data_IF_486743963922
#
_entry.id   IF_486743963922
#
_cell.length_a   1.000
_cell.length_b   1.000
_cell.length_c   1.000
_cell.angle_alpha   90.00
_cell.angle_beta   90.00
_cell.angle_gamma   90.00
#
_symmetry.space_group_name_H-M   'P 1'
#
loop_
_entity.id
_entity.type
_entity.pdbx_description
1 polymer ?
#
# COMPACT_ATOMS: atom_id res chain seq x y z
N UNK A 1 15.97 19.25 7.84
CA UNK A 1 15.42 20.91 7.96
C UNK A 1 13.87 20.72 8.00
N UNK A 2 13.12 20.56 8.73
CA UNK A 2 11.89 20.80 8.61
C UNK A 2 11.21 22.51 9.11
N UNK A 3 10.57 22.37 7.72
CA UNK A 3 9.66 24.10 7.10
C UNK A 3 9.32 24.76 7.96
N UNK A 4 9.74 25.71 7.99
CA UNK A 4 9.27 27.09 8.88
C UNK A 4 7.54 27.00 8.98
N UNK A 5 7.18 26.82 10.74
CA UNK A 5 5.81 26.87 10.89
C UNK A 5 5.46 27.71 10.84
N UNK A 6 3.81 28.34 11.10
CA UNK A 6 3.41 29.81 10.80
C UNK A 6 3.11 30.32 12.32
N UNK A 7 3.65 29.95 13.42
CA UNK A 7 4.39 30.28 14.98
C UNK A 7 5.18 29.01 15.67
N UNK A 8 6.19 29.71 16.51
CA UNK A 8 6.91 29.24 16.75
C UNK A 8 5.86 27.90 17.92
N UNK A 9 6.75 26.98 18.41
CA UNK A 9 5.82 25.97 18.98
C UNK A 9 5.63 26.20 20.66
N UNK A 10 6.07 27.45 20.85
CA UNK A 10 6.16 27.85 22.78
C UNK A 10 4.59 28.83 22.07
N UNK A 11 3.96 28.92 20.99
CA UNK A 11 2.84 29.56 21.42
C UNK A 11 1.13 28.71 21.60
N UNK A 12 0.91 29.28 22.78
CA UNK A 12 -0.03 28.36 23.55
C UNK A 12 -1.62 28.50 22.71
N UNK A 13 -1.91 27.28 22.29
CA UNK A 13 -3.16 27.17 21.61
C UNK A 13 -4.38 27.93 22.30
N UNK A 14 -5.26 28.19 21.70
CA UNK A 14 -6.67 28.64 22.31
C UNK A 14 -7.45 27.21 22.68
N UNK A 15 -7.43 26.97 23.93
CA UNK A 15 -8.24 25.63 24.35
C UNK A 15 -9.46 26.40 25.07
N UNK A 16 -10.84 25.65 25.36
CA UNK A 16 -11.81 26.28 25.94
C UNK A 16 -11.45 25.86 27.43
N UNK A 17 -12.12 26.21 28.57
CA UNK A 17 -12.18 26.61 29.59
C UNK A 17 -12.22 25.63 29.91
N UNK A 18 -11.66 24.71 31.84
CA UNK A 18 -11.13 23.73 32.32
C UNK A 18 -12.45 22.93 32.55
N UNK A 19 -13.74 23.80 32.53
CA UNK A 19 -15.16 23.41 32.92
C UNK A 19 -15.43 22.47 31.52
N UNK A 20 -15.23 23.53 30.37
CA UNK A 20 -15.66 22.76 29.07
C UNK A 20 -14.84 21.59 28.90
N UNK A 21 -13.49 21.92 28.66
CA UNK A 21 -12.46 20.70 28.91
C UNK A 21 -13.11 19.43 29.41
N UNK A 22 -13.32 19.90 30.52
CA UNK A 22 -13.75 18.62 31.80
C UNK A 22 -14.77 17.89 30.98
N UNK A 23 -16.55 18.48 30.64
CA UNK A 23 -17.34 18.33 30.13
C UNK A 23 -17.44 17.24 28.39
N UNK A 24 -16.18 17.79 27.86
CA UNK A 24 -16.11 17.00 26.33
C UNK A 24 -15.75 15.87 26.51
N UNK A 25 -14.26 16.32 27.59
CA UNK A 25 -13.42 14.88 27.59
C UNK A 25 -14.47 13.53 28.67
N UNK A 26 -15.68 14.02 29.64
CA UNK A 26 -16.37 12.88 30.12
C UNK A 26 -17.85 12.76 29.02
N UNK A 27 -17.90 13.55 28.36
CA UNK A 27 -18.80 13.20 27.26
C UNK A 27 -18.11 12.51 25.93
N UNK A 28 -17.31 12.73 25.74
CA UNK A 28 -16.28 11.83 24.22
C UNK A 28 -15.40 10.64 25.12
N UNK A 29 -15.62 10.46 26.37
CA UNK A 29 -15.18 9.02 27.07
C UNK A 29 -13.12 8.93 27.00
N UNK A 30 -12.83 10.34 26.87
CA UNK A 30 -11.60 10.45 27.07
C UNK A 30 -11.07 9.90 28.22
N UNK A 31 -11.28 10.28 29.12
CA UNK A 31 -11.32 10.14 30.86
C UNK A 31 -12.27 9.05 31.31
N UNK A 32 -12.32 7.52 30.80
CA UNK A 32 -13.59 6.63 31.24
C UNK A 32 -12.38 5.82 32.35
N UNK A 33 -13.65 5.11 33.18
CA UNK A 33 -13.27 4.30 34.66
C UNK A 33 -12.72 3.09 34.24
N UNK A 34 -11.56 2.49 34.60
CA UNK A 34 -10.55 1.58 34.39
C UNK A 34 -11.34 0.25 33.76
N UNK A 35 -12.62 -0.19 34.01
CA UNK A 35 -13.44 -1.44 33.51
C UNK A 35 -13.36 -0.97 31.73
N UNK A 36 -13.24 -0.49 30.76
CA UNK A 36 -13.35 -0.72 29.45
C UNK A 36 -12.33 0.40 28.48
N UNK A 37 -11.53 -0.45 27.85
CA UNK A 37 -10.19 -0.16 27.42
C UNK A 37 -10.81 1.50 26.79
N UNK A 38 -9.93 2.52 26.86
CA UNK A 38 -10.04 3.40 26.19
C UNK A 38 -9.89 3.78 24.92
N UNK A 39 -11.26 4.58 24.18
CA UNK A 39 -10.96 4.96 22.96
C UNK A 39 -10.14 5.89 22.21
N UNK A 40 -9.09 5.27 21.77
CA UNK A 40 -8.20 6.02 21.10
C UNK A 40 -6.99 4.87 20.85
N UNK A 41 -5.88 5.57 20.28
CA UNK A 41 -4.55 4.90 20.45
C UNK A 41 -4.13 4.68 22.03
N UNK A 42 -3.81 3.57 22.60
CA UNK A 42 -2.84 3.35 24.11
C UNK A 42 -1.99 4.30 23.97
N UNK A 43 -1.60 5.41 24.96
CA UNK A 43 -0.41 5.80 25.61
C UNK A 43 -0.29 5.06 26.65
N UNK A 44 1.66 4.98 26.54
CA UNK A 44 2.47 4.70 27.62
C UNK A 44 1.37 4.53 29.14
N UNK A 45 0.40 5.43 29.19
CA UNK A 45 0.24 5.77 30.51
C UNK A 45 -1.40 5.39 30.71
N UNK A 46 -1.95 4.38 29.48
CA UNK A 46 -3.00 3.73 29.72
C UNK A 46 -4.24 4.72 29.26
N UNK A 47 -4.08 5.98 29.21
CA UNK A 47 -5.13 7.05 29.30
C UNK A 47 -5.34 7.62 27.99
N UNK A 48 -6.32 7.57 27.00
CA UNK A 48 -6.58 8.33 25.83
C UNK A 48 -6.80 9.66 25.76
N UNK A 49 -5.92 10.11 24.78
CA UNK A 49 -5.69 11.37 24.67
C UNK A 49 -7.13 12.05 23.56
N UNK A 50 -7.39 13.30 23.98
CA UNK A 50 -8.20 13.67 22.76
C UNK A 50 -7.13 14.72 22.13
N UNK A 51 -7.29 13.95 20.50
CA UNK A 51 -6.89 14.80 19.66
C UNK A 51 -7.78 15.86 18.82
N UNK A 52 -7.43 17.24 18.82
CA UNK A 52 -8.02 18.40 18.11
C UNK A 52 -8.43 18.18 17.02
N UNK A 53 -9.39 18.30 16.42
CA UNK A 53 -9.00 18.22 14.84
C UNK A 53 -8.94 19.80 14.12
N UNK A 54 -8.98 20.77 15.10
CA UNK A 54 -8.55 22.21 14.79
C UNK A 54 -7.13 22.31 14.33
N UNK A 55 -6.76 23.19 13.30
CA UNK A 55 -5.37 23.76 12.95
C UNK A 55 -5.15 24.47 13.58
N UNK A 56 -4.21 24.78 14.48
CA UNK A 56 -3.45 26.10 14.93
C UNK A 56 -2.08 26.62 14.60
N UNK A 57 -1.69 27.67 14.13
CA UNK A 57 -0.63 28.20 13.88
C UNK A 57 0.82 27.79 14.34
N UNK A 58 1.13 26.89 15.22
CA UNK A 58 1.70 26.41 15.92
C UNK A 58 1.78 25.10 15.65
N UNK A 59 1.05 23.79 14.38
CA UNK A 59 1.36 22.83 14.51
C UNK A 59 0.81 22.93 12.82
N UNK A 60 0.65 24.04 12.47
CA UNK A 60 0.56 24.16 10.98
C UNK A 60 2.41 24.62 9.95
N UNK A 61 2.50 24.24 9.08
CA UNK A 61 3.46 24.94 8.12
C UNK A 61 3.25 26.01 7.41
N UNK A 62 4.13 26.99 7.42
CA UNK A 62 3.84 28.36 6.90
C UNK A 62 2.85 28.62 5.71
N UNK A 63 2.75 29.36 5.42
CA UNK A 63 2.01 29.71 4.25
C UNK A 63 2.50 29.79 3.05
N UNK A 64 2.24 29.35 1.69
CA UNK A 64 2.97 29.84 0.47
C UNK A 64 3.31 31.18 0.61
N UNK A 65 4.61 31.44 -0.16
CA UNK A 65 5.19 32.49 0.18
C UNK A 65 6.26 32.95 1.21
N UNK A 66 5.86 32.05 2.41
CA UNK A 66 6.30 32.55 3.62
C UNK A 66 7.54 31.11 4.09
N UNK A 67 7.11 30.35 3.66
CA UNK A 67 8.18 29.10 3.61
C UNK A 67 9.19 29.51 2.16
N UNK A 68 10.51 28.40 2.79
CA UNK A 68 11.90 28.98 1.60
C UNK A 68 11.29 28.42 0.57
N UNK A 69 11.84 28.68 -0.71
CA UNK A 69 11.86 28.05 -2.01
C UNK A 69 12.42 26.30 -1.76
N UNK A 70 11.66 25.48 -2.20
CA UNK A 70 12.69 24.13 -2.13
C UNK A 70 13.64 23.85 -3.17
N UNK A 71 15.06 23.72 -3.11
CA UNK A 71 16.15 23.15 -3.59
C UNK A 71 15.86 21.46 -4.10
N UNK A 72 14.90 21.57 -5.44
CA UNK A 72 14.72 20.11 -5.69
C UNK A 72 15.85 19.62 -6.35
N UNK A 73 16.31 17.72 -6.06
CA UNK A 73 17.25 17.50 -6.81
C UNK A 73 16.79 17.20 -7.98
N UNK A 74 17.88 17.23 -9.47
CA UNK A 74 17.61 16.82 -10.45
C UNK A 74 16.86 15.31 -10.68
N UNK A 75 16.73 15.37 -11.41
CA UNK A 75 16.07 13.62 -12.00
C UNK A 75 17.41 13.33 -12.42
N UNK A 76 17.01 11.43 -12.31
CA UNK A 76 18.74 10.79 -13.16
C UNK A 76 19.00 11.00 -14.08
N UNK A 77 18.50 11.87 -14.92
CA UNK A 77 19.37 11.95 -16.32
C UNK A 77 20.09 13.56 -16.39
N UNK A 78 19.88 14.03 -14.90
CA UNK A 78 20.56 15.78 -14.88
C UNK A 78 22.16 15.32 -14.51
N UNK A 79 23.09 14.46 -15.83
CA UNK A 79 24.73 14.81 -15.90
C UNK A 79 25.19 15.05 -16.95
N UNK A 80 26.19 15.43 -17.15
CA UNK A 80 26.95 16.03 -18.20
C UNK A 80 27.75 15.24 -19.10
N UNK A 81 27.93 13.90 -18.93
CA UNK A 81 28.37 12.84 -19.75
C UNK A 81 27.77 11.53 -19.30
N UNK A 82 27.94 10.70 -20.67
CA UNK A 82 27.62 9.44 -20.94
C UNK A 82 25.68 9.70 -20.90
N UNK A 83 25.66 10.75 -21.42
CA UNK A 83 23.47 11.19 -21.35
C UNK A 83 23.19 11.01 -22.39
N UNK A 84 23.52 10.24 -23.47
CA UNK A 84 22.99 10.32 -24.76
C UNK A 84 21.74 9.74 -25.16
N UNK A 85 20.90 10.82 -25.61
CA UNK A 85 19.50 10.37 -25.32
C UNK A 85 19.01 8.81 -26.15
N UNK A 86 19.77 8.52 -26.93
CA UNK A 86 19.36 7.37 -28.01
C UNK A 86 19.74 6.46 -26.88
N UNK A 87 20.22 6.12 -25.99
CA UNK A 87 20.39 5.01 -25.12
C UNK A 87 19.27 4.43 -23.97
N UNK A 88 18.33 5.53 -24.08
CA UNK A 88 17.38 5.99 -22.92
C UNK A 88 15.75 6.12 -23.20
N UNK A 89 15.98 6.24 -24.64
CA UNK A 89 14.91 6.50 -25.48
C UNK A 89 13.95 5.44 -25.43
N UNK A 90 12.97 4.72 -24.81
CA UNK A 90 11.87 4.08 -24.56
C UNK A 90 10.81 3.90 -25.81
N UNK A 91 10.64 5.44 -25.97
CA UNK A 91 9.40 5.38 -26.89
C UNK A 91 9.76 4.80 -28.20
N UNK A 92 11.42 4.45 -28.55
CA UNK A 92 11.95 4.10 -29.58
C UNK A 92 12.27 2.34 -29.88
N UNK A 93 11.91 1.97 -28.60
CA UNK A 93 11.93 0.58 -28.09
C UNK A 93 11.04 -0.47 -28.25
N UNK A 94 10.36 0.43 -28.27
CA UNK A 94 8.69 0.06 -28.58
C UNK A 94 8.75 -1.18 -30.21
N UNK A 95 9.03 -2.40 -29.63
CA UNK A 95 8.51 -3.35 -30.96
C UNK A 95 7.24 -3.20 -31.45
N UNK A 96 6.47 -3.63 -32.55
CA UNK A 96 5.41 -3.70 -33.63
C UNK A 96 4.69 -4.85 -32.94
N UNK A 97 3.53 -5.09 -32.29
CA UNK A 97 2.99 -6.18 -32.18
C UNK A 97 3.78 -7.54 -32.46
N UNK A 98 3.74 -8.73 -31.58
CA UNK A 98 3.75 -9.78 -32.25
C UNK A 98 2.64 -10.78 -32.75
N UNK A 99 2.46 -11.04 -34.02
CA UNK A 99 1.47 -12.10 -34.16
C UNK A 99 2.09 -13.14 -33.55
N UNK A 100 0.55 -13.40 -32.93
CA UNK A 100 0.38 -14.74 -32.35
C UNK A 100 0.14 -16.39 -33.08
N UNK A 101 -1.21 -15.84 -34.24
CA UNK A 101 -1.71 -16.56 -35.82
C UNK A 101 -1.05 -15.86 -36.95
N UNK A 102 -0.71 -16.79 -37.47
CA UNK A 102 -0.01 -16.42 -38.86
C UNK A 102 -0.71 -17.27 -39.76
N UNK A 103 -1.79 -17.35 -40.80
CA UNK A 103 -2.41 -17.88 -41.44
C UNK A 103 -1.26 -17.99 -42.83
N UNK A 104 -0.16 -18.17 -42.67
CA UNK A 104 1.19 -19.47 -42.95
C UNK A 104 0.79 -20.51 -43.14
N UNK A 105 0.85 -21.64 -44.08
CA UNK A 105 0.27 -23.10 -44.34
C UNK A 105 1.74 -23.81 -43.27
N UNK A 106 2.05 -23.27 -42.72
CA UNK A 106 2.80 -24.16 -41.29
C UNK A 106 1.98 -24.15 -40.12
N UNK A 107 2.77 -24.96 -39.64
CA UNK A 107 2.04 -25.97 -38.01
C UNK A 107 1.88 -25.25 -36.96
N UNK A 108 1.30 -25.14 -35.51
CA UNK A 108 1.42 -24.33 -34.32
C UNK A 108 2.89 -24.38 -33.81
N UNK A 109 3.22 -22.95 -33.65
CA UNK A 109 5.16 -22.72 -33.45
C UNK A 109 4.79 -22.47 -31.71
N UNK A 110 5.34 -23.21 -30.84
CA UNK A 110 5.68 -23.06 -29.40
C UNK A 110 6.56 -21.87 -29.69
N UNK A 111 6.61 -20.57 -28.61
CA UNK A 111 8.03 -19.77 -28.65
C UNK A 111 7.76 -19.66 -27.56
N UNK A 112 8.95 -18.53 -26.82
CA UNK A 112 9.48 -17.68 -25.73
C UNK A 112 8.53 -16.19 -26.13
N UNK A 113 8.08 -15.16 -25.04
CA UNK A 113 7.92 -14.22 -25.13
C UNK A 113 9.35 -13.37 -26.02
N UNK A 114 9.98 -13.45 -26.14
CA UNK A 114 11.36 -13.24 -26.55
C UNK A 114 11.70 -13.47 -28.02
N UNK A 115 10.76 -14.62 -28.62
CA UNK A 115 10.48 -15.37 -29.67
C UNK A 115 11.65 -16.87 -29.85
N UNK A 116 12.18 -17.00 -28.87
CA UNK A 116 13.03 -18.34 -29.16
C UNK A 116 11.78 -19.50 -29.58
N UNK A 117 12.35 -20.26 -30.54
CA UNK A 117 11.15 -21.56 -30.51
C UNK A 117 11.47 -22.61 -29.49
N UNK A 118 10.46 -22.73 -28.79
CA UNK A 118 10.40 -24.24 -27.85
C UNK A 118 9.81 -25.65 -28.56
N UNK A 119 10.40 -26.44 -27.90
CA UNK A 119 9.45 -27.49 -28.61
C UNK A 119 8.36 -27.56 -27.56
N UNK A 120 7.52 -28.68 -28.30
CA UNK A 120 6.12 -28.62 -27.41
C UNK A 120 5.76 -29.26 -26.15
N UNK A 121 6.81 -29.80 -25.98
CA UNK A 121 7.19 -30.69 -24.87
C UNK A 121 7.90 -29.30 -23.72
N UNK A 122 8.38 -28.76 -24.35
CA UNK A 122 9.22 -27.42 -23.47
C UNK A 122 8.10 -26.26 -23.36
N UNK A 123 7.20 -26.02 -23.83
CA UNK A 123 5.73 -25.49 -24.05
C UNK A 123 5.02 -25.22 -22.80
N UNK A 124 5.64 -25.84 -21.77
CA UNK A 124 4.83 -26.49 -20.56
C UNK A 124 4.21 -25.35 -19.97
N UNK A 125 3.40 -25.42 -19.76
CA UNK A 125 2.33 -24.25 -19.25
C UNK A 125 2.61 -23.64 -17.86
N UNK A 126 2.81 -22.49 -17.81
CA UNK A 126 3.50 -21.95 -16.88
C UNK A 126 2.37 -21.31 -16.20
N UNK A 127 2.04 -22.26 -14.86
CA UNK A 127 1.80 -22.48 -13.81
C UNK A 127 0.60 -21.65 -13.58
N UNK A 128 0.04 -22.11 -12.10
CA UNK A 128 -1.55 -22.82 -12.40
C UNK A 128 -2.00 -22.13 -10.95
N UNK A 129 -1.33 -21.57 -9.60
CA UNK A 129 -2.06 -21.41 -8.73
C UNK A 129 -2.56 -22.87 -8.35
N UNK A 130 -3.03 -22.82 -6.73
CA UNK A 130 -2.12 -24.35 -6.44
C UNK A 130 -2.68 -25.91 -6.16
N UNK A 131 -3.27 -25.76 -7.00
CA UNK A 131 -4.89 -27.28 -7.62
C UNK A 131 -4.65 -27.37 -8.90
N UNK A 132 -3.83 -26.77 -10.09
CA UNK A 132 -3.48 -26.78 -10.90
C UNK A 132 -3.99 -25.80 -12.38
N UNK A 133 -4.17 -24.23 -12.44
CA UNK A 133 -5.33 -23.72 -13.11
C UNK A 133 -6.88 -23.93 -12.94
N UNK A 134 -7.04 -23.84 -11.56
CA UNK A 134 -8.46 -23.95 -11.32
C UNK A 134 -9.52 -25.21 -12.32
N UNK A 135 -8.61 -25.72 -12.48
CA UNK A 135 -9.74 -27.01 -13.75
C UNK A 135 -9.28 -26.81 -14.78
N UNK A 136 -8.66 -26.00 -15.34
CA UNK A 136 -8.66 -25.45 -16.90
C UNK A 136 -7.10 -25.77 -17.66
N UNK A 137 -7.81 -26.78 -18.82
CA UNK A 137 -6.66 -27.23 -19.55
C UNK A 137 -5.90 -26.43 -20.23
N UNK A 138 -6.30 -25.04 -20.22
CA UNK A 138 -5.75 -23.98 -20.91
C UNK A 138 -5.07 -23.64 -20.38
N UNK A 139 -3.96 -22.64 -20.62
CA UNK A 139 -2.85 -21.68 -20.14
C UNK A 139 -4.02 -20.35 -19.41
N UNK A 140 -3.93 -19.75 -18.44
CA UNK A 140 -4.86 -18.55 -17.78
C UNK A 140 -3.35 -17.34 -18.14
N UNK A 141 -3.74 -16.46 -18.06
CA UNK A 141 -2.98 -15.14 -18.44
C UNK A 141 -2.36 -14.96 -16.60
N UNK A 142 -1.46 -14.86 -16.31
CA UNK A 142 -0.75 -14.02 -15.19
C UNK A 142 -1.20 -15.03 -14.07
N UNK A 143 -0.13 -14.81 -13.01
CA UNK A 143 -0.19 -15.88 -11.41
C UNK A 143 -1.04 -15.33 -11.02
N UNK A 144 -2.03 -16.68 -9.93
CA UNK A 144 -2.87 -17.03 -9.10
C UNK A 144 -2.28 -15.82 -7.82
N UNK A 145 -3.13 -14.80 -7.10
CA UNK A 145 -3.19 -13.85 -6.02
C UNK A 145 -4.03 -14.43 -4.94
N UNK A 146 -3.51 -14.26 -3.57
CA UNK A 146 -4.34 -14.78 -2.38
C UNK A 146 -4.09 -13.78 -1.60
N UNK A 147 -5.31 -13.39 -0.90
CA UNK A 147 -4.99 -12.78 0.42
C UNK A 147 -4.99 -13.11 1.54
N UNK A 148 -4.34 -12.45 2.23
CA UNK A 148 -3.71 -13.26 3.56
C UNK A 148 -4.57 -12.28 4.83
N UNK A 149 -5.45 -12.82 5.79
CA UNK A 149 -5.49 -12.14 7.07
C UNK A 149 -4.21 -11.61 7.53
N UNK A 150 -3.57 -10.32 8.29
CA UNK A 150 -2.82 -10.41 9.56
C UNK A 150 -3.32 -9.54 10.88
N UNK A 151 -2.98 -11.02 11.13
CA UNK A 151 -3.83 -10.33 12.36
C UNK A 151 -2.76 -9.60 13.67
N UNK A 152 -1.56 -8.94 13.83
CA UNK A 152 -1.20 -8.22 14.53
C UNK A 152 -1.60 -7.38 13.99
N UNK A 153 -2.46 -6.66 12.73
CA UNK A 153 -2.95 -5.23 13.13
C UNK A 153 -4.59 -5.08 13.44
N UNK A 154 -5.02 -6.77 14.11
CA UNK A 154 -6.39 -6.29 14.31
C UNK A 154 -6.81 -6.07 15.64
N UNK A 155 -8.18 -5.64 15.53
CA UNK A 155 -8.85 -5.31 17.50
C UNK A 155 -8.89 -6.69 18.06
N UNK A 156 -8.65 -6.41 19.47
CA UNK A 156 -8.76 -7.84 20.06
C UNK A 156 -9.77 -8.53 20.04
N UNK A 157 -10.74 -7.66 19.73
CA UNK A 157 -12.22 -8.35 19.45
C UNK A 157 -12.34 -9.50 17.86
N UNK A 158 -11.86 -8.85 16.96
CA UNK A 158 -11.26 -9.46 15.97
C UNK A 158 -10.64 -10.47 16.00
N UNK A 159 -9.36 -10.55 16.10
CA UNK A 159 -8.84 -11.37 17.25
C UNK A 159 -8.91 -12.97 17.02
N UNK A 160 -9.19 -12.81 18.36
CA UNK A 160 -10.38 -13.96 19.29
C UNK A 160 -11.26 -14.15 18.76
N UNK A 161 -12.13 -13.94 17.79
CA UNK A 161 -13.25 -13.92 16.63
C UNK A 161 -13.16 -15.80 16.27
N UNK A 162 -13.90 -16.24 16.96
CA UNK A 162 -13.93 -18.08 15.98
C UNK A 162 -14.34 -17.90 14.92
N UNK A 163 -15.42 -17.55 14.50
CA UNK A 163 -15.82 -17.28 12.82
C UNK A 163 -14.94 -16.54 12.18
N UNK A 164 -14.20 -15.94 12.68
CA UNK A 164 -12.97 -15.24 11.66
C UNK A 164 -11.73 -16.16 11.17
N UNK A 165 -11.83 -16.46 12.38
CA UNK A 165 -10.47 -18.04 12.30
C UNK A 165 -11.37 -19.30 11.76
N UNK A 166 -12.50 -19.60 11.55
CA UNK A 166 -13.31 -20.65 10.90
C UNK A 166 -13.15 -20.29 9.33
N UNK A 167 -13.30 -18.86 9.03
CA UNK A 167 -13.04 -18.23 7.75
C UNK A 167 -11.90 -18.30 6.94
N UNK A 168 -11.42 -18.42 8.00
CA UNK A 168 -10.09 -18.51 7.28
C UNK A 168 -9.31 -19.77 6.44
N UNK A 169 -9.82 -20.61 6.84
CA UNK A 169 -10.24 -22.41 6.30
C UNK A 169 -10.48 -22.16 5.09
N UNK A 170 -11.66 -21.50 4.81
CA UNK A 170 -12.19 -21.35 3.73
C UNK A 170 -11.55 -20.84 2.27
N UNK A 171 -10.41 -19.40 3.11
CA UNK A 171 -9.60 -19.13 2.60
C UNK A 171 -8.92 -19.75 1.90
N UNK A 172 -8.60 -21.10 1.69
CA UNK A 172 -8.22 -22.32 1.06
C UNK A 172 -7.51 -22.53 0.16
N UNK A 173 -5.92 -21.94 0.59
CA UNK A 173 -4.53 -22.49 0.82
C UNK A 173 -3.84 -22.98 1.84
N UNK A 174 -4.18 -23.29 2.83
CA UNK A 174 -3.51 -23.38 4.57
C UNK A 174 -3.68 -24.60 4.96
N UNK A 175 -4.25 -25.57 4.07
CA UNK A 175 -4.62 -26.47 4.43
C UNK A 175 -4.01 -27.83 3.77
N UNK A 176 -3.44 -27.57 2.82
CA UNK A 176 -2.64 -28.70 1.65
C UNK A 176 -1.34 -29.05 3.24
N UNK A 177 -1.11 -30.04 3.85
CA UNK A 177 -0.39 -31.16 3.68
C UNK A 177 -0.15 -31.95 2.96
#
# INVERSE_FOLDING_TARGET
>A
MSGRKIAAATVQNRTQTPFWTWIRNKLLAVDRLPKTPPPGLPTPDGKAVYHNPLRFPNTQSARPGSAELPTLPGGVHHISSGNYYYTRDGRREVLPPKPVYLSDGHQVQFGTPTGAALTESEAVQVNKGPSANFGLESPTPGFGFEWKRNRETELETQKEDPELARLERFDRFSSSK
#
